data_IF_623435640366
#
_entry.id   IF_623435640366
#
_cell.length_a   1.000
_cell.length_b   1.000
_cell.length_c   1.000
_cell.angle_alpha   90.00
_cell.angle_beta   90.00
_cell.angle_gamma   90.00
#
_symmetry.space_group_name_H-M   'P 1'
#
loop_
_entity.id
_entity.type
_entity.pdbx_description
1 polymer ?
#
# COMPACT_ATOMS: atom_id res chain seq x y z
N UNK A 1 2.70 3.56 15.39
CA UNK A 1 2.08 3.25 14.38
C UNK A 1 0.51 1.85 14.59
N UNK A 2 0.60 0.83 13.80
CA UNK A 2 -0.45 0.51 13.40
C UNK A 2 -0.70 -1.20 14.14
N UNK A 3 0.22 -1.28 14.73
CA UNK A 3 0.21 -2.69 15.71
C UNK A 3 -0.78 -2.88 16.61
N UNK A 4 -2.15 -2.75 16.37
CA UNK A 4 -2.31 -2.98 17.26
C UNK A 4 -2.63 -3.91 17.90
N UNK A 5 -2.07 -5.29 17.82
CA UNK A 5 -2.45 -6.61 18.11
C UNK A 5 -1.03 -7.18 18.27
N UNK A 6 0.22 -6.30 18.51
CA UNK A 6 1.59 -6.62 18.65
C UNK A 6 2.15 -7.05 17.11
N UNK A 7 1.65 -7.52 16.36
CA UNK A 7 2.20 -8.13 15.13
C UNK A 7 3.16 -6.89 14.48
N UNK A 8 4.03 -7.61 13.81
CA UNK A 8 4.69 -6.39 12.52
C UNK A 8 4.09 -6.70 11.37
N UNK A 9 3.89 -5.57 11.07
CA UNK A 9 3.25 -5.47 9.30
C UNK A 9 4.46 -5.45 8.01
N UNK A 10 4.42 -5.92 7.45
CA UNK A 10 5.03 -5.51 6.08
C UNK A 10 5.54 -4.83 5.50
N UNK A 11 4.88 -3.83 6.21
CA UNK A 11 5.41 -2.18 5.50
C UNK A 11 6.87 -2.01 6.11
N UNK A 12 7.16 -2.48 7.21
CA UNK A 12 8.42 -2.35 7.95
C UNK A 12 9.89 -2.58 6.64
N UNK A 13 9.72 -3.76 6.29
CA UNK A 13 10.48 -4.56 5.25
C UNK A 13 9.55 -3.63 3.64
N UNK A 14 9.06 -3.09 3.13
CA UNK A 14 9.01 -2.42 2.43
C UNK A 14 9.66 -1.13 2.33
N UNK A 15 9.89 -0.26 3.74
CA UNK A 15 10.64 0.99 3.80
C UNK A 15 11.93 0.55 3.74
N UNK A 16 12.49 -0.46 4.29
CA UNK A 16 13.66 -0.65 3.93
C UNK A 16 14.00 -0.63 2.89
N UNK A 17 13.51 -1.31 1.60
CA UNK A 17 13.65 -1.49 0.39
C UNK A 17 13.92 -0.08 -0.09
N UNK A 18 12.53 0.67 -0.07
CA UNK A 18 13.08 1.74 -0.52
C UNK A 18 13.93 2.44 -0.64
N UNK A 19 14.31 2.75 0.69
CA UNK A 19 16.08 3.26 1.04
C UNK A 19 16.95 2.79 -0.29
N UNK A 20 17.00 1.70 -0.59
CA UNK A 20 18.11 1.08 -1.16
C UNK A 20 17.98 1.17 -2.46
N UNK A 21 16.44 1.03 -2.80
CA UNK A 21 16.32 1.51 -4.33
C UNK A 21 15.73 2.91 -4.71
N UNK A 22 16.12 3.80 -4.04
CA UNK A 22 16.03 5.26 -4.23
C UNK A 22 16.13 5.73 -5.47
N UNK A 23 17.49 5.35 -6.04
CA UNK A 23 17.58 5.92 -7.36
C UNK A 23 16.60 5.16 -8.27
N UNK A 24 16.52 4.07 -8.21
CA UNK A 24 16.08 3.31 -9.17
C UNK A 24 15.11 2.50 -8.49
N UNK A 25 13.98 3.03 -8.00
CA UNK A 25 12.79 2.57 -7.24
C UNK A 25 12.50 1.25 -8.30
N UNK A 26 11.94 0.77 -7.73
CA UNK A 26 11.45 -0.78 -8.58
C UNK A 26 10.28 -0.68 -7.91
N UNK A 27 9.11 -0.74 -8.17
CA UNK A 27 7.56 -1.06 -8.47
C UNK A 27 7.01 -2.32 -7.55
N UNK A 28 7.24 -2.72 -6.32
CA UNK A 28 6.60 -3.90 -5.95
C UNK A 28 5.40 -4.57 -6.68
N UNK A 29 5.05 -5.69 -7.39
CA UNK A 29 4.17 -6.31 -7.42
C UNK A 29 3.11 -6.87 -6.57
N UNK A 30 2.08 -5.83 -6.83
CA UNK A 30 0.96 -6.11 -5.97
C UNK A 30 0.04 -7.73 -5.57
N UNK A 31 0.32 -8.10 -6.22
CA UNK A 31 0.19 -9.44 -5.66
C UNK A 31 0.72 -9.79 -4.83
N UNK A 32 1.86 -9.75 -4.27
CA UNK A 32 2.83 -9.88 -3.47
C UNK A 32 2.59 -8.99 -2.32
N UNK A 33 2.28 -8.09 -2.23
CA UNK A 33 1.85 -7.61 -1.30
C UNK A 33 0.60 -7.84 -0.65
N UNK A 34 -0.88 -8.05 -1.22
CA UNK A 34 -1.77 -8.96 -0.97
C UNK A 34 -1.63 -9.92 -0.64
N UNK A 35 -0.49 -10.67 -0.71
CA UNK A 35 -0.35 -11.84 0.07
C UNK A 35 0.32 -11.56 1.65
N UNK A 36 1.36 -10.74 1.35
CA UNK A 36 1.67 -10.36 3.00
C UNK A 36 0.87 -9.69 3.61
N UNK A 37 -0.25 -8.72 2.74
CA UNK A 37 -1.52 -8.24 3.92
C UNK A 37 -2.31 -9.51 4.23
N UNK A 38 -2.86 -9.95 3.61
CA UNK A 38 -3.65 -11.27 4.24
C UNK A 38 -3.71 -11.61 5.01
N UNK A 39 -1.84 -12.15 5.15
CA UNK A 39 -1.62 -12.60 5.73
C UNK A 39 -1.14 -12.11 7.40
N UNK A 40 -0.70 -10.74 7.49
CA UNK A 40 -0.30 -10.36 8.71
C UNK A 40 -1.88 -9.48 9.00
N UNK A 41 -2.72 -9.21 8.31
CA UNK A 41 -3.86 -8.29 8.90
C UNK A 41 -5.22 -9.06 8.55
N UNK A 42 -6.39 -8.64 8.41
CA UNK A 42 -7.43 -9.04 8.76
C UNK A 42 -7.97 -7.64 8.18
N UNK A 43 -9.51 -8.40 7.38
CA UNK A 43 -10.36 -7.60 6.48
C UNK A 43 -10.62 -5.86 7.44
N UNK A 44 -10.71 -4.86 7.19
CA UNK A 44 -10.94 -3.79 7.50
C UNK A 44 -9.62 -3.34 8.51
N UNK A 45 -9.10 -3.70 8.79
CA UNK A 45 -7.63 -3.14 9.53
C UNK A 45 -6.82 -2.26 8.64
N UNK A 46 -6.46 -1.50 9.79
CA UNK A 46 -5.51 -0.20 8.91
C UNK A 46 -4.20 -0.52 8.25
N UNK A 47 -3.29 -0.53 7.04
CA UNK A 47 -1.78 -0.59 7.27
C UNK A 47 -1.55 1.06 6.61
N UNK A 48 -0.28 1.00 7.30
CA UNK A 48 0.27 2.12 7.26
C UNK A 48 1.71 2.12 6.57
N UNK A 49 1.74 2.70 6.29
CA UNK A 49 3.59 3.24 4.49
C UNK A 49 3.61 4.18 4.81
N UNK A 50 4.94 4.34 5.31
CA UNK A 50 5.13 5.94 5.78
C UNK A 50 6.41 5.99 4.72
N UNK A 51 6.50 5.27 3.56
CA UNK A 51 7.25 5.80 2.77
C UNK A 51 6.94 4.98 0.69
N UNK A 52 5.92 5.32 0.57
CA UNK A 52 4.62 4.49 0.24
C UNK A 52 4.90 4.26 -1.47
N UNK A 53 5.86 5.53 -1.90
CA UNK A 53 6.36 5.66 -3.57
C UNK A 53 5.26 5.64 -4.11
N UNK A 54 5.58 4.65 -5.21
CA UNK A 54 4.32 4.71 -5.86
C UNK A 54 2.87 3.93 -5.85
N UNK A 55 2.80 3.55 -4.32
CA UNK A 55 1.46 3.33 -3.73
C UNK A 55 1.11 2.02 -4.05
N UNK A 56 2.09 1.06 -4.19
CA UNK A 56 1.17 -0.24 -4.68
C UNK A 56 0.67 -1.07 -3.47
N UNK A 57 1.27 -0.65 -2.58
CA UNK A 57 0.73 -0.99 -0.87
C UNK A 57 -0.71 -0.56 -0.56
N UNK A 58 -0.96 0.62 -1.00
CA UNK A 58 -2.43 1.18 -1.22
C UNK A 58 -3.22 0.22 -1.78
N UNK A 59 -2.80 0.45 -3.33
CA UNK A 59 -3.44 -0.53 -4.36
C UNK A 59 -3.84 -1.98 -3.59
N UNK A 60 -3.02 -2.62 -3.13
CA UNK A 60 -3.31 -3.78 -2.20
C UNK A 60 -3.84 -3.92 -1.26
N UNK A 61 -4.05 -2.61 -0.81
CA UNK A 61 -4.90 -2.73 0.72
C UNK A 61 -6.27 -2.54 0.40
N UNK A 62 -6.44 -1.75 -1.23
CA UNK A 62 -7.92 -1.72 -1.51
C UNK A 62 -8.35 -2.99 -2.16
N UNK A 63 -7.35 -3.96 -3.20
CA UNK A 63 -7.42 -5.34 -3.42
C UNK A 63 -8.37 -5.78 -2.55
N UNK A 64 -7.54 -5.64 -1.12
CA UNK A 64 -7.90 -6.52 0.14
C UNK A 64 -8.96 -6.33 0.95
N UNK A 65 -9.59 -5.15 1.08
CA UNK A 65 -10.75 -4.67 1.85
C UNK A 65 -9.76 -4.01 3.35
N UNK A 66 -8.73 -3.54 3.02
CA UNK A 66 -7.72 -3.24 4.45
C UNK A 66 -7.53 -1.67 3.94
N UNK A 67 -8.11 -0.93 4.82
CA UNK A 67 -7.63 0.91 5.05
C UNK A 67 -6.40 0.93 5.14
N UNK A 68 -6.26 2.16 4.26
CA UNK A 68 -4.66 2.60 4.08
C UNK A 68 -4.31 4.11 4.43
N UNK A 69 -3.16 4.27 5.44
CA UNK A 69 -2.63 5.24 5.06
C UNK A 69 -1.11 5.53 4.97
N UNK A 70 -0.57 6.20 4.07
CA UNK A 70 0.25 6.57 3.66
C UNK A 70 0.59 7.47 3.40
N UNK A 71 2.31 7.85 3.71
CA UNK A 71 3.22 8.84 3.53
C UNK A 71 4.16 8.90 2.50
N UNK A 72 4.71 10.03 1.58
CA UNK A 72 5.31 10.44 0.46
C UNK A 72 6.24 11.39 0.57
N UNK A 73 7.63 11.93 0.99
CA UNK A 73 7.59 13.22 0.97
C UNK A 73 8.06 13.73 -0.38
N UNK A 74 8.85 12.67 -1.41
CA UNK A 74 8.91 12.50 -2.93
C UNK A 74 7.68 13.33 -3.46
N UNK A 75 7.25 14.41 -3.76
CA UNK A 75 5.90 14.94 -4.73
C UNK A 75 5.38 14.10 -5.82
N UNK A 76 6.62 13.72 -6.70
CA UNK A 76 6.24 13.13 -7.85
C UNK A 76 5.45 12.00 -7.60
N UNK A 77 6.03 10.94 -6.85
CA UNK A 77 5.90 9.82 -6.24
C UNK A 77 4.47 10.08 -5.70
N UNK A 78 4.55 11.23 -4.63
CA UNK A 78 3.17 11.22 -4.09
C UNK A 78 1.79 11.32 -4.94
N UNK A 79 2.10 11.84 -5.89
CA UNK A 79 0.81 12.44 -7.43
C UNK A 79 1.08 11.25 -7.78
N UNK A 80 1.97 10.33 -8.17
CA UNK A 80 1.84 8.53 -9.15
C UNK A 80 0.76 8.45 -7.92
N UNK A 81 1.16 8.19 -6.53
CA UNK A 81 0.32 6.92 -5.67
C UNK A 81 -0.92 7.38 -5.79
N UNK A 82 -1.01 9.01 -5.47
CA UNK A 82 -2.83 9.04 -5.15
C UNK A 82 -3.07 8.88 -6.38
N UNK A 83 -3.36 9.21 -7.56
CA UNK A 83 -3.86 8.75 -8.92
C UNK A 83 -3.91 7.24 -8.83
N UNK A 84 -2.70 6.24 -8.35
CA UNK A 84 -2.80 4.86 -8.81
C UNK A 84 -3.96 4.56 -7.64
N UNK A 85 -4.06 4.72 -6.40
CA UNK A 85 -5.13 4.64 -5.50
C UNK A 85 -6.33 4.96 -5.65
N UNK A 86 -6.72 6.47 -6.38
CA UNK A 86 -7.61 7.11 -6.88
C UNK A 86 -8.51 5.97 -7.60
N UNK A 87 -7.49 5.89 -8.87
CA UNK A 87 -8.04 5.23 -9.87
C UNK A 87 -8.57 3.48 -9.57
N UNK A 88 -7.97 3.36 -8.94
CA UNK A 88 -8.11 1.53 -8.48
C UNK A 88 -9.52 1.91 -7.28
N UNK A 89 -9.70 2.72 -6.28
CA UNK A 89 -11.12 3.19 -5.53
C UNK A 89 -12.01 3.45 -7.00
N UNK A 90 -11.86 3.85 -7.53
CA UNK A 90 -12.82 4.14 -8.52
C UNK A 90 -13.45 2.35 -9.22
N UNK A 91 -12.39 2.14 -9.48
CA UNK A 91 -12.67 1.27 -10.51
C UNK A 91 -13.41 -0.33 -9.48
N UNK A 92 -13.02 -0.36 -8.32
CA UNK A 92 -13.62 -1.13 -7.35
C UNK A 92 -15.20 -0.67 -7.25
N UNK A 93 -14.79 0.79 -7.00
CA UNK A 93 -16.80 0.77 -6.54
C UNK A 93 -17.93 0.68 -8.51
N UNK A 94 -16.81 1.18 -9.28
CA UNK A 94 -17.55 0.30 -10.60
C UNK A 94 -18.08 -1.24 -10.53
N UNK A 95 -17.29 -1.92 -10.36
CA UNK A 95 -17.44 -3.02 -10.29
C UNK A 95 -18.58 -3.32 -9.31
N UNK A 96 -18.86 -2.84 -8.14
CA UNK A 96 -19.85 -3.58 -7.57
C UNK A 96 -21.20 -3.41 -7.83
N UNK A 97 -21.25 -2.37 -9.19
CA UNK A 97 -23.06 -2.50 -9.75
C UNK A 97 -23.09 -3.55 -10.80
N UNK A 98 -21.82 -3.98 -11.12
CA UNK A 98 -21.94 -5.33 -12.42
C UNK A 98 -22.43 -6.81 -11.59
#
# INVERSE_FOLDING_TARGET
ITESDGKRFPIDIIEFKRDKEKLHPTQKPVSILEYLIKTYTNENMFVLDNCMGSGSTGVACLNTNRKFVGFELDKEYFEIAKKRIEDRSKELEENKWK
#
